data_IF_177250174673
#
_entry.id   IF_177250174673
#
_cell.length_a   1.000
_cell.length_b   1.000
_cell.length_c   1.000
_cell.angle_alpha   90.00
_cell.angle_beta   90.00
_cell.angle_gamma   90.00
#
_symmetry.space_group_name_H-M   'P 1'
#
loop_
_entity.id
_entity.type
_entity.pdbx_description
1 polymer ?
#
# COMPACT_ATOMS: atom_id res chain seq x y z
N UNK A 1 49.44 67.01 -45.10
CA UNK A 1 49.78 66.41 -44.13
C UNK A 1 48.30 66.67 -43.66
N UNK A 2 47.90 65.13 -43.08
CA UNK A 2 46.35 64.87 -42.83
C UNK A 2 46.73 63.18 -42.11
N UNK A 3 46.70 63.59 -40.57
CA UNK A 3 47.11 62.12 -39.95
C UNK A 3 45.78 61.55 -39.90
N UNK A 4 46.72 60.36 -40.00
CA UNK A 4 45.42 58.97 -39.68
C UNK A 4 45.37 58.82 -38.41
N UNK A 5 43.77 58.37 -37.87
CA UNK A 5 43.35 58.17 -36.73
C UNK A 5 42.70 57.12 -36.95
N UNK A 6 43.29 55.91 -36.03
CA UNK A 6 42.63 54.52 -36.41
C UNK A 6 41.64 54.47 -35.18
N UNK A 7 40.57 54.14 -35.40
CA UNK A 7 39.77 53.96 -34.04
C UNK A 7 39.46 52.57 -33.64
N UNK A 8 40.42 52.11 -32.76
CA UNK A 8 39.78 51.19 -31.96
C UNK A 8 38.76 50.51 -31.58
N UNK A 9 37.86 49.63 -31.91
CA UNK A 9 36.87 49.32 -31.23
C UNK A 9 36.91 48.24 -30.17
N UNK A 10 36.78 48.68 -28.94
CA UNK A 10 37.26 47.38 -27.96
C UNK A 10 35.71 47.03 -27.88
N UNK A 11 35.95 45.87 -28.06
CA UNK A 11 34.90 45.02 -27.66
C UNK A 11 34.91 44.37 -26.45
N UNK A 12 34.67 45.07 -25.50
CA UNK A 12 34.62 44.49 -23.78
C UNK A 12 33.67 43.21 -23.91
N UNK A 13 34.12 41.94 -23.91
CA UNK A 13 33.31 40.40 -23.28
C UNK A 13 32.70 41.01 -22.17
N UNK A 14 31.34 40.53 -21.99
CA UNK A 14 30.64 40.60 -21.02
C UNK A 14 30.92 38.95 -20.34
N UNK A 15 31.93 38.78 -19.78
CA UNK A 15 32.26 37.17 -18.88
C UNK A 15 31.16 37.55 -18.07
N UNK A 16 29.59 36.47 -18.30
CA UNK A 16 28.51 36.13 -17.49
C UNK A 16 29.44 35.00 -16.50
N UNK A 17 30.09 35.55 -15.52
CA UNK A 17 30.23 34.25 -14.54
C UNK A 17 28.85 33.34 -13.69
N UNK A 18 28.70 31.96 -14.45
CA UNK A 18 27.53 31.74 -13.23
C UNK A 18 27.74 31.84 -11.93
N UNK A 19 26.74 32.84 -11.09
CA UNK A 19 27.08 32.80 -10.30
C UNK A 19 26.69 31.65 -9.29
N UNK A 20 27.86 30.59 -9.12
CA UNK A 20 27.17 29.71 -7.69
C UNK A 20 27.19 29.85 -6.67
N UNK A 21 25.83 30.96 -6.04
CA UNK A 21 25.98 30.73 -4.79
C UNK A 21 25.79 29.84 -3.68
N UNK A 22 27.16 29.97 -3.10
CA UNK A 22 27.10 28.73 -2.34
C UNK A 22 26.52 29.06 -1.03
N UNK A 23 25.67 27.79 -0.48
CA UNK A 23 25.36 28.07 1.19
C UNK A 23 25.56 28.75 2.06
N UNK A 24 25.15 29.55 2.61
CA UNK A 24 25.85 30.01 3.72
C UNK A 24 24.88 30.42 4.45
N UNK A 25 25.11 30.15 6.17
CA UNK A 25 24.66 30.48 7.68
C UNK A 25 24.66 32.17 8.01
N UNK A 26 23.39 32.55 7.87
CA UNK A 26 23.36 33.96 7.97
C UNK A 26 23.93 34.91 9.14
N UNK A 27 24.56 35.93 8.63
CA UNK A 27 25.50 36.94 10.34
C UNK A 27 24.04 37.58 10.55
N UNK A 28 24.13 37.85 11.87
CA UNK A 28 23.10 38.97 12.83
C UNK A 28 22.95 40.23 12.33
N UNK A 29 23.93 40.90 11.10
CA UNK A 29 23.64 41.90 10.52
C UNK A 29 23.06 41.49 8.73
N UNK A 30 23.25 40.67 8.73
CA UNK A 30 22.77 40.26 7.37
C UNK A 30 21.11 40.85 7.25
N UNK A 31 21.22 42.45 6.61
CA UNK A 31 19.79 42.55 6.39
C UNK A 31 19.09 42.81 5.29
N UNK A 32 19.75 42.10 3.97
CA UNK A 32 19.54 41.93 2.30
C UNK A 32 18.69 40.42 2.90
N UNK A 33 19.09 39.29 3.57
CA UNK A 33 19.21 38.05 3.70
C UNK A 33 17.51 38.30 4.44
N UNK A 34 17.26 39.01 5.62
CA UNK A 34 16.74 39.33 6.52
C UNK A 34 15.22 39.87 5.56
N UNK A 35 15.64 40.53 4.66
CA UNK A 35 14.43 41.42 3.93
C UNK A 35 13.89 40.41 2.86
N UNK A 36 14.84 39.53 2.22
CA UNK A 36 14.35 38.61 1.44
C UNK A 36 13.53 37.48 1.93
N UNK A 37 13.96 37.10 3.40
CA UNK A 37 13.25 35.98 4.35
C UNK A 37 11.29 36.95 4.46
N UNK A 38 11.54 37.80 4.94
CA UNK A 38 10.33 38.71 5.42
C UNK A 38 9.48 38.96 3.97
N UNK A 39 10.20 39.26 2.77
CA UNK A 39 9.44 39.77 1.79
C UNK A 39 8.32 38.10 1.19
N UNK A 40 9.42 37.13 1.52
CA UNK A 40 9.23 35.91 0.50
C UNK A 40 8.40 35.10 1.87
N UNK A 41 8.15 35.74 3.12
CA UNK A 41 7.05 34.87 4.25
C UNK A 41 5.69 35.33 3.53
N UNK A 42 5.56 36.26 3.27
CA UNK A 42 4.14 36.96 3.28
C UNK A 42 3.53 36.64 1.44
N UNK A 43 4.51 35.91 0.96
CA UNK A 43 3.70 34.83 -0.52
C UNK A 43 3.23 33.61 0.22
N UNK A 44 3.62 32.82 1.31
CA UNK A 44 3.26 31.83 1.79
C UNK A 44 2.54 31.80 3.18
N UNK A 45 0.88 30.90 2.60
CA UNK A 45 -0.14 30.83 3.57
C UNK A 45 -0.25 29.70 3.63
N UNK A 46 -0.86 29.01 5.16
CA UNK A 46 -1.08 27.84 5.36
C UNK A 46 -3.17 28.16 4.63
N UNK A 47 -3.07 27.67 3.52
CA UNK A 47 -4.46 26.61 2.96
C UNK A 47 -5.39 25.71 3.61
N UNK A 48 -6.58 26.18 3.95
CA UNK A 48 -7.09 25.25 4.17
C UNK A 48 -7.21 24.30 2.77
N UNK A 49 -6.23 23.25 2.30
CA UNK A 49 -6.72 21.96 1.77
C UNK A 49 -8.00 21.42 1.91
N UNK A 50 -8.49 21.02 0.70
CA UNK A 50 -9.75 20.42 0.28
C UNK A 50 -10.14 19.50 -1.05
N UNK A 51 -9.91 17.99 -0.69
CA UNK A 51 -10.04 17.28 -2.20
C UNK A 51 -11.33 16.28 -2.05
N UNK A 52 -11.84 16.95 -3.24
CA UNK A 52 -13.22 16.55 -3.73
C UNK A 52 -13.22 14.81 -4.05
N UNK A 53 -13.75 14.29 -3.35
CA UNK A 53 -14.50 12.72 -4.39
C UNK A 53 -15.59 12.52 -4.14
N UNK A 54 -16.06 12.40 -5.32
CA UNK A 54 -17.63 12.57 -5.86
C UNK A 54 -18.17 13.89 -5.47
N UNK A 55 -19.15 13.95 -4.07
CA UNK A 55 -19.48 15.72 -4.31
C UNK A 55 -19.82 15.40 -3.06
N UNK A 56 -18.00 15.34 -2.03
CA UNK A 56 -17.73 15.43 -1.00
C UNK A 56 -16.25 16.35 -0.80
N UNK A 57 -16.10 17.06 -0.39
CA UNK A 57 -14.69 17.74 -0.01
C UNK A 57 -14.40 17.06 1.52
N UNK A 58 -13.12 16.35 1.35
CA UNK A 58 -12.26 16.04 2.71
C UNK A 58 -11.26 16.69 2.43
N UNK A 59 -11.13 17.08 4.05
CA UNK A 59 -9.93 18.09 4.65
C UNK A 59 -8.74 17.40 4.26
N UNK A 60 -7.45 17.75 3.70
CA UNK A 60 -6.30 17.38 3.35
C UNK A 60 -5.65 17.77 4.75
N UNK A 61 -4.20 17.67 5.25
CA UNK A 61 -3.68 18.47 6.45
C UNK A 61 -3.13 19.76 5.68
N UNK A 62 -3.64 20.80 6.12
CA UNK A 62 -3.05 22.43 6.03
C UNK A 62 -1.80 22.82 5.76
N UNK A 63 -1.41 23.30 4.70
CA UNK A 63 0.22 23.36 4.32
C UNK A 63 0.18 24.55 3.46
N UNK A 64 1.70 24.88 3.46
CA UNK A 64 2.18 26.17 2.60
C UNK A 64 2.11 26.10 1.01
N UNK A 65 1.14 26.86 0.73
CA UNK A 65 0.59 27.22 -0.64
C UNK A 65 1.29 29.12 -0.74
N UNK A 66 2.20 28.92 -2.12
CA UNK A 66 2.65 30.01 -2.44
C UNK A 66 1.23 30.69 -3.26
N UNK A 67 0.72 31.83 -4.03
CA UNK A 67 0.12 32.63 -4.87
C UNK A 67 0.21 31.68 -6.14
N UNK A 68 1.49 31.26 -6.48
CA UNK A 68 1.23 30.77 -7.53
C UNK A 68 1.46 29.22 -7.18
N UNK A 69 0.62 28.10 -8.17
CA UNK A 69 0.09 27.14 -7.88
C UNK A 69 1.20 25.93 -7.23
N UNK A 70 1.26 25.39 -6.09
CA UNK A 70 2.31 24.93 -5.93
C UNK A 70 2.75 23.74 -6.60
N UNK A 71 3.88 23.97 -6.47
CA UNK A 71 4.42 22.20 -7.25
C UNK A 71 3.64 21.09 -6.28
N UNK A 72 3.19 20.97 -5.08
CA UNK A 72 2.36 20.34 -4.25
C UNK A 72 0.83 19.93 -4.98
N UNK A 73 0.50 21.14 -5.19
CA UNK A 73 -0.91 21.66 -6.04
C UNK A 73 -1.01 20.82 -7.14
N UNK A 74 0.23 21.15 -8.31
CA UNK A 74 0.38 20.19 -9.86
C UNK A 74 0.80 18.94 -9.42
N UNK A 75 1.28 18.39 -8.40
CA UNK A 75 1.82 17.40 -8.38
C UNK A 75 0.61 16.60 -7.80
N UNK A 76 -0.38 17.12 -7.25
CA UNK A 76 -1.70 16.36 -6.75
C UNK A 76 -2.41 16.25 -7.59
N UNK A 77 -2.51 17.02 -8.69
CA UNK A 77 -3.62 17.23 -9.98
C UNK A 77 -3.30 16.37 -10.34
N UNK A 78 -1.66 16.48 -11.35
CA UNK A 78 -1.18 15.12 -12.40
C UNK A 78 -1.57 13.64 -11.54
N UNK A 79 -1.49 13.39 -10.37
CA UNK A 79 -1.88 12.28 -9.55
C UNK A 79 -3.58 11.97 -9.53
N UNK A 80 -4.38 12.60 -9.47
CA UNK A 80 -5.55 12.84 -9.79
C UNK A 80 -5.68 12.54 -11.33
N UNK A 81 -5.08 13.04 -12.08
CA UNK A 81 -5.38 12.88 -13.40
C UNK A 81 -5.39 11.34 -13.72
N UNK A 82 -3.86 10.70 -13.24
CA UNK A 82 -3.65 9.54 -13.36
C UNK A 82 -4.34 8.36 -12.78
N UNK A 83 -5.29 8.87 -11.88
CA UNK A 83 -5.64 7.87 -11.36
C UNK A 83 -7.12 7.84 -12.06
N UNK A 84 -7.40 8.76 -12.37
CA UNK A 84 -8.86 8.71 -12.86
C UNK A 84 -8.72 8.09 -14.50
N UNK A 85 -7.44 8.43 -15.08
CA UNK A 85 -7.29 7.50 -16.45
C UNK A 85 -7.40 6.12 -16.52
N UNK A 86 -6.86 5.34 -14.47
CA UNK A 86 -7.13 4.07 -14.45
C UNK A 86 -8.33 3.74 -14.20
N UNK A 87 -9.02 4.58 -14.67
CA UNK A 87 -10.66 3.97 -14.60
C UNK A 87 -11.33 3.37 -15.49
N UNK A 88 -11.22 1.60 -15.17
CA UNK A 88 -11.38 0.71 -16.28
C UNK A 88 -12.92 1.33 -16.91
N UNK A 89 -12.67 1.54 -18.54
CA UNK A 89 -14.14 1.76 -18.96
C UNK A 89 -14.89 0.75 -19.38
N UNK A 90 -14.75 -0.09 -18.60
CA UNK A 90 -15.92 -0.86 -18.73
C UNK A 90 -16.59 -1.72 -17.83
N UNK A 91 -15.98 -0.78 -16.55
CA UNK A 91 -16.84 -0.83 -14.98
C UNK A 91 -18.27 -0.93 -14.82
N UNK A 92 -18.67 0.15 -15.89
CA UNK A 92 -20.48 -0.38 -15.45
C UNK A 92 -20.82 -1.96 -16.29
N UNK A 93 -20.12 -1.71 -17.51
CA UNK A 93 -20.43 -3.32 -18.01
C UNK A 93 -19.86 -4.35 -17.37
N UNK A 94 -18.99 -4.30 -16.83
CA UNK A 94 -18.66 -5.29 -15.59
C UNK A 94 -19.88 -4.93 -14.35
N UNK A 95 -19.84 -4.15 -14.01
CA UNK A 95 -21.17 -4.00 -12.89
C UNK A 95 -22.33 -4.92 -13.14
N UNK A 96 -22.70 -4.60 -14.29
CA UNK A 96 -24.22 -4.99 -15.08
C UNK A 96 -24.12 -6.39 -15.36
N UNK A 97 -22.91 -7.02 -15.66
CA UNK A 97 -22.77 -8.54 -16.16
C UNK A 97 -22.84 -9.44 -14.98
N UNK A 98 -22.01 -8.80 -13.50
CA UNK A 98 -21.86 -9.36 -12.50
C UNK A 98 -23.17 -9.29 -11.49
N UNK A 99 -24.40 -8.22 -11.59
CA UNK A 99 -25.87 -7.85 -11.18
C UNK A 99 -26.65 -8.96 -11.85
N UNK A 100 -26.89 -9.25 -13.41
CA UNK A 100 -27.38 -10.22 -14.26
C UNK A 100 -27.07 -11.74 -13.83
N UNK A 101 -25.52 -11.66 -12.98
CA UNK A 101 -25.52 -13.23 -13.24
C UNK A 101 -25.61 -13.57 -11.41
N UNK A 102 -26.28 -12.17 -10.56
CA UNK A 102 -26.68 -12.91 -9.06
C UNK A 102 -27.98 -13.86 -9.04
N UNK A 103 -28.07 -14.06 -7.52
CA UNK A 103 -27.30 -14.05 -6.73
C UNK A 103 -26.60 -14.87 -6.60
N UNK A 104 -25.33 -14.28 -5.68
CA UNK A 104 -23.80 -15.03 -5.64
C UNK A 104 -24.42 -15.65 -3.62
N UNK A 105 -24.72 -16.90 -4.00
CA UNK A 105 -25.29 -17.18 -2.79
C UNK A 105 -23.89 -18.43 -2.40
N UNK A 106 -22.82 -18.97 -3.31
CA UNK A 106 -22.07 -19.60 -2.98
C UNK A 106 -20.37 -19.22 -3.57
N UNK A 107 -19.64 -19.99 -3.02
CA UNK A 107 -18.25 -19.78 -3.82
C UNK A 107 -18.10 -20.04 -5.14
N UNK A 108 -18.81 -21.02 -5.69
CA UNK A 108 -18.59 -21.36 -6.95
C UNK A 108 -19.52 -19.90 -7.76
N UNK A 109 -20.77 -19.49 -7.03
CA UNK A 109 -21.97 -18.82 -8.41
C UNK A 109 -21.10 -17.39 -8.26
N UNK A 110 -20.30 -16.91 -7.01
CA UNK A 110 -18.78 -15.78 -7.28
C UNK A 110 -18.16 -15.54 -8.23
N UNK A 111 -17.44 -17.27 -8.55
CA UNK A 111 -16.20 -17.32 -8.83
C UNK A 111 -17.11 -17.40 -10.46
N UNK A 112 -18.33 -17.98 -10.50
CA UNK A 112 -18.78 -18.24 -12.19
C UNK A 112 -19.15 -16.70 -12.94
N UNK A 113 -19.82 -15.73 -11.93
CA UNK A 113 -19.51 -14.16 -12.46
C UNK A 113 -18.37 -13.39 -12.77
N UNK A 114 -17.28 -13.96 -12.10
CA UNK A 114 -15.99 -13.47 -12.93
C UNK A 114 -15.43 -13.93 -13.83
N UNK A 115 -15.64 -15.63 -14.04
CA UNK A 115 -15.16 -16.26 -15.06
C UNK A 115 -15.91 -15.59 -16.32
N UNK A 116 -17.56 -15.49 -16.33
CA UNK A 116 -17.95 -14.28 -17.04
C UNK A 116 -17.48 -13.29 -17.47
N UNK A 117 -17.08 -12.61 -16.89
CA UNK A 117 -16.55 -11.16 -16.96
C UNK A 117 -15.30 -11.27 -17.51
N UNK A 118 -14.34 -12.19 -17.46
CA UNK A 118 -13.56 -12.74 -17.90
C UNK A 118 -13.25 -13.12 -19.39
N UNK A 119 -14.46 -14.34 -19.71
CA UNK A 119 -14.82 -14.68 -20.98
C UNK A 119 -15.06 -13.37 -21.88
N UNK A 120 -15.74 -12.21 -21.20
CA UNK A 120 -16.31 -10.70 -22.02
C UNK A 120 -14.93 -10.22 -22.04
N UNK A 121 -13.56 -10.31 -21.91
CA UNK A 121 -12.45 -9.80 -21.83
C UNK A 121 -12.60 -8.34 -21.04
N UNK A 122 -13.34 -8.55 -20.31
CA UNK A 122 -13.66 -6.98 -19.07
C UNK A 122 -12.34 -6.91 -18.33
N UNK A 123 -11.79 -7.96 -17.31
CA UNK A 123 -10.92 -8.32 -16.54
C UNK A 123 -10.76 -9.21 -16.10
N UNK A 124 -9.32 -9.47 -15.87
CA UNK A 124 -8.72 -10.85 -15.63
C UNK A 124 -9.84 -11.62 -14.14
N UNK A 125 -9.83 -13.22 -14.17
CA UNK A 125 -9.94 -13.62 -12.85
C UNK A 125 -8.86 -13.16 -11.96
N UNK A 126 -9.93 -12.74 -10.64
CA UNK A 126 -8.85 -12.33 -9.41
C UNK A 126 -7.93 -13.75 -8.50
N UNK A 127 -6.89 -13.55 -8.88
CA UNK A 127 -5.81 -14.75 -8.33
C UNK A 127 -6.46 -15.32 -6.88
N UNK A 128 -7.20 -14.17 -6.19
CA UNK A 128 -8.32 -15.14 -4.81
C UNK A 128 -8.94 -16.13 -4.94
N UNK A 129 -9.47 -16.14 -5.99
CA UNK A 129 -10.06 -17.72 -6.28
C UNK A 129 -9.30 -18.77 -6.75
N UNK A 130 -8.12 -19.10 -6.78
CA UNK A 130 -7.42 -19.91 -6.75
C UNK A 130 -7.16 -20.36 -4.98
N UNK A 131 -7.56 -21.28 -4.57
CA UNK A 131 -8.08 -21.31 -3.27
C UNK A 131 -6.72 -22.23 -2.90
N UNK A 132 -5.51 -22.69 -3.05
CA UNK A 132 -4.14 -23.54 -3.17
C UNK A 132 -3.59 -22.40 -2.05
N UNK A 133 -2.81 -23.25 -1.16
CA UNK A 133 -1.73 -22.87 0.23
C UNK A 133 -0.79 -21.79 -0.69
N UNK A 134 -0.20 -22.65 -2.00
CA UNK A 134 0.68 -22.19 -2.75
C UNK A 134 0.44 -20.55 -3.32
N UNK A 135 -0.73 -20.50 -4.29
CA UNK A 135 -0.66 -19.19 -4.68
C UNK A 135 -1.63 -18.12 -3.25
N UNK A 136 -2.46 -18.73 -2.28
CA UNK A 136 -2.30 -17.94 -0.89
C UNK A 136 -0.86 -17.41 -0.33
N UNK A 137 0.20 -18.27 -0.21
CA UNK A 137 1.45 -17.34 -0.03
C UNK A 137 2.21 -16.78 -0.62
N UNK A 138 2.22 -17.42 -2.19
CA UNK A 138 2.44 -16.16 -3.52
C UNK A 138 2.16 -14.68 -3.27
N UNK A 139 0.75 -14.62 -2.68
CA UNK A 139 0.05 -13.61 -2.88
C UNK A 139 0.91 -12.27 -1.48
N UNK A 140 1.49 -12.69 -0.42
CA UNK A 140 2.16 -12.01 0.12
C UNK A 140 3.97 -12.24 -0.09
N UNK A 141 4.30 -12.23 -1.46
CA UNK A 141 5.57 -11.76 -2.00
C UNK A 141 4.98 -10.98 -2.80
N UNK A 142 3.76 -10.77 -3.60
CA UNK A 142 3.51 -10.02 -4.50
C UNK A 142 2.79 -8.59 -4.12
N UNK A 143 1.05 -8.58 -4.18
CA UNK A 143 0.78 -7.31 -4.30
C UNK A 143 0.13 -6.93 -2.94
N UNK A 144 0.19 -7.82 -1.88
CA UNK A 144 0.19 -7.32 -0.38
C UNK A 144 1.62 -7.83 0.55
N UNK A 145 2.67 -7.70 -0.25
CA UNK A 145 4.19 -8.56 0.58
C UNK A 145 4.63 -7.13 1.24
N UNK A 146 4.38 -5.64 1.66
CA UNK A 146 5.01 -4.97 2.11
C UNK A 146 4.83 -4.92 3.55
N UNK A 147 4.20 -6.10 4.35
CA UNK A 147 4.09 -6.37 5.64
C UNK A 147 4.64 -8.02 6.43
N UNK A 148 5.19 -8.29 5.23
CA UNK A 148 5.87 -9.67 5.58
C UNK A 148 7.29 -9.49 6.44
N UNK A 149 7.35 -10.06 7.67
CA UNK A 149 8.24 -10.15 8.39
C UNK A 149 9.15 -11.29 9.02
N UNK A 150 10.35 -11.41 9.05
CA UNK A 150 11.00 -12.52 9.12
C UNK A 150 10.94 -12.79 11.02
N UNK A 151 10.58 -13.95 11.54
CA UNK A 151 10.18 -13.96 12.92
C UNK A 151 11.87 -14.30 13.46
N UNK A 152 12.24 -14.04 14.61
CA UNK A 152 13.04 -13.84 15.24
C UNK A 152 13.26 -15.05 16.24
N UNK A 153 14.58 -15.89 16.94
CA UNK A 153 14.33 -16.57 18.06
C UNK A 153 13.14 -16.16 19.24
N UNK A 154 12.50 -17.04 19.52
CA UNK A 154 11.38 -16.30 21.25
C UNK A 154 10.83 -15.49 20.42
N UNK A 155 10.52 -14.79 19.41
CA UNK A 155 9.43 -14.10 19.10
C UNK A 155 8.21 -14.93 18.20
N UNK A 156 6.95 -15.25 19.23
CA UNK A 156 5.71 -15.66 19.36
C UNK A 156 5.73 -16.78 19.04
N UNK A 157 6.68 -17.29 20.38
CA UNK A 157 6.68 -18.65 21.14
C UNK A 157 5.41 -19.32 21.08
N UNK A 158 4.27 -18.42 21.81
CA UNK A 158 2.73 -18.73 21.33
C UNK A 158 2.37 -17.64 20.16
N UNK A 159 1.55 -18.56 18.90
CA UNK A 159 1.36 -19.74 19.09
C UNK A 159 2.51 -20.87 18.28
N UNK A 160 3.44 -20.44 17.86
CA UNK A 160 4.66 -21.31 17.42
C UNK A 160 4.43 -22.45 18.02
N UNK A 161 4.90 -22.55 18.92
CA UNK A 161 5.37 -23.73 19.97
C UNK A 161 4.17 -25.06 19.96
N UNK A 162 2.98 -24.80 19.77
CA UNK A 162 1.74 -25.24 19.59
C UNK A 162 1.58 -26.14 18.53
N UNK A 163 2.58 -25.62 17.62
CA UNK A 163 2.55 -26.27 15.77
C UNK A 163 3.20 -27.55 16.03
N UNK A 164 2.80 -28.95 15.61
CA UNK A 164 3.18 -30.32 15.13
C UNK A 164 4.33 -30.43 14.63
N UNK A 165 4.89 -31.15 14.59
CA UNK A 165 6.30 -31.29 13.99
C UNK A 165 5.78 -31.65 12.67
N UNK A 166 5.04 -32.55 12.59
CA UNK A 166 4.67 -32.62 11.03
C UNK A 166 3.92 -31.77 9.88
N UNK A 167 3.13 -30.70 10.51
CA UNK A 167 2.74 -30.04 10.03
C UNK A 167 4.27 -28.90 9.04
N UNK A 168 4.96 -28.86 10.43
CA UNK A 168 6.34 -27.90 10.01
C UNK A 168 6.77 -28.71 8.96
N UNK A 169 7.29 -29.78 9.02
CA UNK A 169 7.91 -30.76 8.29
C UNK A 169 7.06 -30.55 6.62
N UNK A 170 6.17 -30.35 6.88
CA UNK A 170 5.17 -30.63 5.74
C UNK A 170 5.10 -28.81 4.86
N UNK A 171 5.39 -27.79 5.63
CA UNK A 171 5.41 -26.55 4.94
C UNK A 171 6.34 -26.05 5.52
N UNK A 172 7.60 -26.00 6.29
CA UNK A 172 8.68 -25.72 6.51
C UNK A 172 10.33 -26.42 5.70
N UNK A 173 9.59 -27.44 5.68
CA UNK A 173 10.71 -28.66 5.08
C UNK A 173 12.27 -29.08 6.19
N UNK A 174 11.02 -28.49 7.20
CA UNK A 174 12.75 -29.03 8.50
C UNK A 174 11.47 -29.53 9.49
N UNK A 175 12.30 -30.27 10.67
CA UNK A 175 11.90 -31.20 11.42
C UNK A 175 11.07 -30.83 12.56
N UNK A 176 11.18 -29.57 13.19
CA UNK A 176 10.84 -28.09 14.02
C UNK A 176 10.45 -26.85 13.90
N UNK A 177 9.22 -26.28 14.25
CA UNK A 177 8.92 -25.07 14.30
C UNK A 177 10.88 -24.09 14.40
N UNK A 178 11.36 -24.52 16.04
CA UNK A 178 12.60 -23.86 16.14
C UNK A 178 14.13 -24.05 15.16
N UNK A 179 14.01 -25.31 14.46
CA UNK A 179 14.44 -25.25 13.31
C UNK A 179 14.32 -24.37 12.19
N UNK A 180 13.09 -24.47 11.92
CA UNK A 180 12.76 -23.46 11.01
C UNK A 180 13.09 -22.28 10.89
N UNK A 181 13.17 -21.56 12.67
CA UNK A 181 13.32 -20.13 12.96
C UNK A 181 14.38 -20.05 12.90
N UNK A 182 15.78 -20.99 12.99
CA UNK A 182 16.91 -20.77 13.18
C UNK A 182 17.56 -20.87 11.90
N UNK A 183 16.61 -21.97 11.01
CA UNK A 183 16.96 -21.62 9.69
C UNK A 183 16.66 -20.38 8.50
N UNK A 184 16.13 -19.32 9.72
CA UNK A 184 15.23 -18.20 8.63
C UNK A 184 14.27 -18.38 7.64
N UNK A 185 13.47 -19.80 8.49
CA UNK A 185 12.29 -20.04 7.13
C UNK A 185 10.58 -19.48 7.58
N UNK A 186 10.61 -19.06 8.63
CA UNK A 186 9.67 -18.26 9.36
C UNK A 186 9.42 -17.03 9.18
N UNK A 187 8.29 -17.04 8.48
CA UNK A 187 7.94 -15.17 8.57
C UNK A 187 6.32 -15.34 9.00
N UNK A 188 5.88 -14.02 9.36
CA UNK A 188 4.51 -13.72 10.02
C UNK A 188 4.52 -12.14 9.42
N UNK A 189 3.25 -12.32 9.01
CA UNK A 189 2.36 -10.82 8.69
C UNK A 189 0.97 -10.56 9.42
N UNK A 190 1.16 -9.47 10.41
CA UNK A 190 0.75 -9.36 11.53
C UNK A 190 -0.43 -8.42 11.45
N UNK A 191 -1.68 -8.37 11.58
CA UNK A 191 -2.77 -7.75 11.53
C UNK A 191 -3.53 -7.70 12.50
N UNK A 192 -3.00 -8.18 13.48
CA UNK A 192 -3.37 -8.12 15.44
C UNK A 192 -4.23 -6.83 15.86
N UNK A 193 -3.77 -5.67 15.15
CA UNK A 193 -4.40 -4.20 15.75
C UNK A 193 -5.46 -3.95 14.37
N UNK A 194 -6.03 -4.49 13.10
CA UNK A 194 -6.87 -4.06 12.61
C UNK A 194 -8.53 -4.10 12.81
N UNK A 195 -8.14 -5.13 13.97
CA UNK A 195 -10.12 -5.04 14.49
C UNK A 195 -10.42 -3.48 14.98
N UNK A 196 -9.43 -3.02 15.65
CA UNK A 196 -9.87 -1.78 15.91
C UNK A 196 -10.97 -0.20 14.81
N UNK A 197 -10.96 -0.95 13.82
CA UNK A 197 -11.32 -0.15 12.43
C UNK A 197 -12.88 -0.62 12.16
N UNK A 198 -13.27 -2.11 13.31
CA UNK A 198 -14.48 -2.73 12.76
C UNK A 198 -15.22 -1.47 13.83
N UNK A 199 -16.58 -0.83 13.10
CA UNK A 199 -17.14 -0.52 13.80
C UNK A 199 -18.35 -1.10 14.52
N UNK A 200 -18.39 -0.77 15.56
CA UNK A 200 -19.02 -1.71 16.41
C UNK A 200 -20.68 -1.33 16.42
N UNK A 201 -20.81 -0.05 15.75
CA UNK A 201 -22.97 0.01 15.77
C UNK A 201 -23.37 -0.31 14.12
N UNK A 202 -22.16 -1.01 13.50
CA UNK A 202 -22.35 -1.81 11.91
C UNK A 202 -21.82 -2.83 11.87
N UNK A 203 -21.47 -3.88 13.05
CA UNK A 203 -20.91 -5.37 12.55
C UNK A 203 -21.69 -6.32 11.63
N UNK A 204 -22.92 -5.80 11.78
CA UNK A 204 -23.63 -6.32 10.76
C UNK A 204 -23.61 -6.75 9.15
N UNK A 205 -22.75 -5.49 9.12
CA UNK A 205 -22.42 -4.95 7.58
C UNK A 205 -20.97 -5.22 7.21
N UNK A 206 -20.32 -4.57 7.51
CA UNK A 206 -18.66 -4.85 7.90
C UNK A 206 -18.23 -5.56 9.10
N UNK A 207 -16.99 -6.33 8.77
CA UNK A 207 -16.22 -6.82 10.14
C UNK A 207 -14.57 -7.06 9.91
N UNK A 208 -13.83 -6.17 10.40
CA UNK A 208 -12.32 -6.81 10.28
C UNK A 208 -11.77 -7.70 11.21
N UNK A 209 -11.17 -8.85 11.00
CA UNK A 209 -10.69 -9.45 12.47
C UNK A 209 -9.26 -8.94 12.77
N UNK A 210 -8.93 -9.11 14.19
CA UNK A 210 -7.52 -9.30 14.79
C UNK A 210 -6.70 -10.41 13.83
N UNK A 211 -5.75 -10.42 12.99
CA UNK A 211 -5.70 -11.76 12.28
C UNK A 211 -3.87 -11.95 12.39
N UNK A 212 -3.17 -13.07 12.77
CA UNK A 212 -1.84 -12.95 12.39
C UNK A 212 -0.99 -13.73 11.66
N UNK A 213 -0.90 -13.88 10.63
CA UNK A 213 -0.42 -15.18 9.94
C UNK A 213 0.76 -15.61 9.98
N UNK A 214 1.31 -16.66 9.91
CA UNK A 214 2.55 -17.45 9.56
C UNK A 214 2.97 -18.01 8.49
N UNK A 215 3.78 -17.79 7.80
CA UNK A 215 4.21 -18.29 6.75
C UNK A 215 5.66 -18.90 7.12
N UNK A 216 6.00 -19.73 5.57
CA UNK A 216 7.04 -20.63 5.37
C UNK A 216 7.64 -20.76 4.40
N UNK A 217 9.29 -20.32 4.28
CA UNK A 217 9.59 -20.93 2.73
C UNK A 217 9.85 -22.18 2.48
N UNK A 218 9.48 -22.67 2.31
CA UNK A 218 9.56 -24.53 2.30
C UNK A 218 10.99 -24.18 0.77
N UNK A 219 11.74 -24.40 0.93
CA UNK A 219 13.33 -24.85 0.13
C UNK A 219 12.86 -25.73 -0.92
N UNK A 220 12.54 -26.59 -0.23
CA UNK A 220 12.12 -28.34 -1.41
C UNK A 220 11.33 -27.54 -2.86
N UNK A 221 10.42 -27.20 -2.00
CA UNK A 221 9.23 -26.83 -3.35
C UNK A 221 9.50 -25.38 -3.93
N UNK A 222 10.62 -24.78 -2.98
CA UNK A 222 10.75 -22.60 -3.63
C UNK A 222 9.61 -22.40 -3.82
N UNK A 223 8.30 -22.17 -2.86
CA UNK A 223 7.38 -22.08 -2.08
C UNK A 223 7.45 -21.12 -0.59
N UNK A 224 6.62 -20.18 -0.76
CA UNK A 224 6.32 -19.55 0.54
C UNK A 224 4.90 -20.34 0.80
N UNK A 225 4.91 -20.81 2.26
CA UNK A 225 3.28 -21.32 2.37
C UNK A 225 3.20 -21.23 3.40
N UNK A 226 1.81 -21.16 3.91
CA UNK A 226 0.91 -20.60 5.11
C UNK A 226 1.38 -21.42 6.34
N UNK A 227 2.06 -21.24 7.33
CA UNK A 227 2.32 -22.14 8.33
C UNK A 227 1.06 -22.31 9.48
N UNK A 228 0.60 -21.06 9.89
CA UNK A 228 -0.43 -20.79 10.63
C UNK A 228 -1.29 -20.06 10.43
N UNK A 229 -2.58 -19.44 11.27
CA UNK A 229 -3.49 -18.31 11.39
C UNK A 229 -3.56 -18.50 12.70
N UNK A 230 -3.61 -17.54 13.44
CA UNK A 230 -3.80 -16.99 14.44
C UNK A 230 -5.12 -15.76 14.40
N UNK A 231 -6.67 -16.10 15.44
CA UNK A 231 -7.34 -14.72 15.08
C UNK A 231 -7.68 -14.79 16.58
N UNK A 232 -7.56 -13.59 17.07
CA UNK A 232 -8.73 -13.10 18.39
C UNK A 232 -10.41 -13.57 17.96
N UNK A 233 -10.68 -13.96 18.37
CA UNK A 233 -11.90 -14.07 18.36
C UNK A 233 -12.57 -13.50 19.65
N UNK A 234 -12.74 -12.54 20.49
CA UNK A 234 -13.25 -12.01 21.64
C UNK A 234 -14.50 -12.04 21.03
N UNK A 235 -15.40 -12.41 21.41
CA UNK A 235 -16.52 -13.14 21.73
C UNK A 235 -17.92 -12.41 20.15
N UNK A 236 -18.38 -13.38 19.47
CA UNK A 236 -19.66 -13.23 18.82
C UNK A 236 -20.07 -14.41 18.40
N UNK A 237 -21.26 -14.78 18.03
CA UNK A 237 -21.51 -16.07 18.06
C UNK A 237 -22.52 -15.65 16.84
N UNK A 238 -22.04 -15.92 15.38
CA UNK A 238 -22.57 -15.32 14.28
C UNK A 238 -23.79 -16.35 13.91
N UNK A 239 -24.76 -16.12 14.58
CA UNK A 239 -25.89 -16.69 13.58
C UNK A 239 -26.50 -15.81 12.47
N UNK A 240 -25.91 -16.26 11.12
CA UNK A 240 -26.65 -15.27 9.80
C UNK A 240 -25.94 -14.48 9.58
N UNK A 241 -24.50 -14.84 9.31
CA UNK A 241 -23.22 -13.48 8.54
C UNK A 241 -22.93 -14.64 7.59
N UNK A 242 -23.18 -14.22 6.13
CA UNK A 242 -22.65 -14.78 5.26
C UNK A 242 -20.76 -14.38 5.04
N UNK A 243 -20.29 -15.47 5.84
CA UNK A 243 -18.21 -15.12 5.42
C UNK A 243 -18.12 -15.15 3.33
N UNK A 244 -18.29 -14.32 2.99
CA UNK A 244 -17.13 -14.17 2.03
C UNK A 244 -16.14 -15.01 2.12
N UNK A 245 -16.38 -16.52 1.19
CA UNK A 245 -15.31 -17.79 1.67
C UNK A 245 -14.29 -17.37 1.31
N UNK A 246 -13.58 -16.85 2.39
CA UNK A 246 -11.84 -17.26 2.65
C UNK A 246 -12.30 -18.60 2.79
N UNK A 247 -12.23 -19.45 2.15
CA UNK A 247 -11.83 -21.04 1.88
C UNK A 247 -10.60 -21.42 2.42
N UNK A 248 -9.70 -20.76 2.83
CA UNK A 248 -8.92 -21.31 4.00
C UNK A 248 -9.52 -22.56 4.46
N UNK A 249 -9.03 -23.48 4.29
CA UNK A 249 -9.29 -24.79 4.93
C UNK A 249 -8.74 -24.17 6.57
N UNK A 250 -9.90 -23.87 7.55
CA UNK A 250 -9.10 -23.60 9.12
C UNK A 250 -9.29 -24.86 9.50
N UNK A 251 -8.34 -25.47 9.28
CA UNK A 251 -7.90 -26.91 9.97
C UNK A 251 -7.22 -25.69 11.63
N UNK A 252 -8.67 -25.63 12.72
CA UNK A 252 -8.52 -25.12 13.58
C UNK A 252 -7.97 -26.32 14.79
N UNK A 253 -6.42 -26.34 14.36
CA UNK A 253 -6.11 -27.21 15.30
C UNK A 253 -4.71 -26.46 16.19
N UNK A 254 -5.20 -25.61 17.40
CA UNK A 254 -4.92 -25.00 18.61
C UNK A 254 -5.99 -25.22 19.79
N UNK A 255 -5.39 -26.73 20.21
CA UNK A 255 -5.88 -26.71 21.69
C UNK A 255 -5.53 -26.24 22.37
#
# INVERSE_FOLDING_TARGET
MLRKTLTMLACTQVFISPAVTALSIPLANDMERAATVNATSYEISNVPRQFLVGDTYYPLNPGPERKIPSLYYTMLTSQVAAISALENPNALKVLATLQELGPYKSFESFKAGYDAVQSAGLIDTPQAFDNSDENFGAMRLGIRGYKIKLVNGCEWSDPLDSLSDSLVLEQCNDPTVDTAISNHKVFVQDFSSMGQYTDSNKTESKYAPNVVGFFCNNDAKGLLLPLCIYASLDVFSFSNVFIVSINVRLRVQCT
#
